data_IF_302553717866
#
_entry.id   IF_302553717866
#
_cell.length_a   1.000
_cell.length_b   1.000
_cell.length_c   1.000
_cell.angle_alpha   90.00
_cell.angle_beta   90.00
_cell.angle_gamma   90.00
#
_symmetry.space_group_name_H-M   'P 1'
#
loop_
_entity.id
_entity.type
_entity.pdbx_description
1 polymer ?
#
# COMPACT_ATOMS: atom_id res chain seq x y z
N UNK A 1 -17.17 -2.03 3.20
CA UNK A 1 -17.24 -1.27 4.49
C UNK A 1 -15.68 -1.90 5.33
N UNK A 2 -14.78 -1.65 4.76
CA UNK A 2 -13.38 -2.14 5.74
C UNK A 2 -13.39 -1.87 7.42
N UNK A 3 -12.90 -2.31 8.02
CA UNK A 3 -13.34 -1.68 9.75
C UNK A 3 -12.43 -0.56 9.61
N UNK A 4 -12.23 0.49 9.70
CA UNK A 4 -11.79 2.03 9.98
C UNK A 4 -10.29 1.93 10.53
N UNK A 5 -9.92 0.46 11.47
CA UNK A 5 -8.70 0.07 11.90
C UNK A 5 -8.76 -1.23 12.37
N UNK A 6 -7.67 -1.32 10.86
CA UNK A 6 -7.05 -3.26 10.86
C UNK A 6 -6.03 -2.74 12.10
N UNK A 7 -6.37 -4.27 12.48
CA UNK A 7 -5.05 -4.64 13.87
C UNK A 7 -3.95 -4.06 13.18
N UNK A 8 -2.66 -3.55 13.33
CA UNK A 8 -1.39 -3.69 13.62
C UNK A 8 -0.88 -5.16 13.28
N UNK A 9 -1.09 -6.38 13.93
CA UNK A 9 -0.68 -7.40 13.29
C UNK A 9 -1.54 -7.24 11.80
N UNK A 10 -2.71 -7.66 11.60
CA UNK A 10 -2.74 -7.55 10.16
C UNK A 10 -2.76 -6.22 9.22
N UNK A 11 -2.09 -5.22 9.43
CA UNK A 11 -1.22 -4.96 8.41
C UNK A 11 0.07 -5.29 8.68
N UNK A 12 0.45 -5.40 9.73
CA UNK A 12 1.88 -6.62 9.54
C UNK A 12 1.27 -7.67 8.32
N UNK A 13 0.86 -8.67 8.47
CA UNK A 13 0.66 -9.46 7.91
C UNK A 13 0.28 -9.20 6.29
N UNK A 14 -0.84 -8.31 6.30
CA UNK A 14 -0.58 -8.18 4.26
C UNK A 14 0.39 -7.16 4.16
N UNK A 15 1.52 -6.95 4.61
CA UNK A 15 2.83 -5.92 4.40
C UNK A 15 3.85 -7.37 3.95
N UNK A 16 4.00 -8.06 5.04
CA UNK A 16 4.71 -9.14 4.95
C UNK A 16 4.29 -9.93 3.74
N UNK A 17 2.89 -10.95 3.72
CA UNK A 17 2.63 -11.43 2.58
C UNK A 17 2.45 -10.60 1.11
N UNK A 18 2.40 -8.93 1.09
CA UNK A 18 2.12 -8.19 -0.18
C UNK A 18 3.62 -8.76 -0.84
N UNK A 19 5.01 -8.04 0.39
CA UNK A 19 6.04 -8.19 0.09
C UNK A 19 7.07 -9.62 -0.89
N UNK A 20 6.73 -10.78 -0.50
CA UNK A 20 6.70 -11.49 -0.51
C UNK A 20 6.11 -11.73 -1.91
N UNK A 21 5.20 -11.65 -2.07
CA UNK A 21 4.10 -11.44 -3.62
C UNK A 21 5.13 -10.78 -4.78
N UNK A 22 5.22 -9.33 -4.31
CA UNK A 22 5.96 -8.19 -5.09
C UNK A 22 7.39 -9.00 -5.39
N UNK A 23 8.31 -9.71 -4.89
CA UNK A 23 9.25 -10.18 -4.58
C UNK A 23 9.36 -11.57 -5.87
N UNK A 24 8.15 -11.67 -5.62
CA UNK A 24 7.89 -13.30 -6.44
C UNK A 24 7.61 -13.01 -7.80
N UNK A 25 7.36 -11.49 -8.74
CA UNK A 25 6.96 -11.03 -9.48
C UNK A 25 5.05 -10.66 -9.62
N UNK A 26 4.60 -11.13 -8.70
CA UNK A 26 3.33 -10.83 -8.56
C UNK A 26 2.83 -9.54 -8.47
N UNK A 27 2.09 -9.26 -9.19
CA UNK A 27 1.11 -7.93 -9.49
C UNK A 27 0.29 -8.07 -8.61
N UNK A 28 -0.10 -7.17 -7.19
CA UNK A 28 -1.23 -6.80 -6.30
C UNK A 28 -1.96 -6.03 -7.44
N UNK A 29 -3.03 -6.71 -7.17
CA UNK A 29 -4.77 -5.92 -7.35
C UNK A 29 -5.27 -5.74 -6.51
N UNK A 30 -5.70 -4.28 -5.73
CA UNK A 30 -6.17 -3.95 -4.87
C UNK A 30 -7.43 -2.60 -4.96
N UNK A 31 -8.24 -2.30 -3.95
CA UNK A 31 -9.17 -1.25 -4.33
C UNK A 31 -8.66 -0.18 -3.29
N UNK A 32 -7.58 0.40 -3.23
CA UNK A 32 -6.98 1.42 -2.80
C UNK A 32 -7.56 2.07 -1.34
N UNK A 33 -8.41 1.17 -1.02
CA UNK A 33 -8.88 1.41 0.72
C UNK A 33 -7.91 1.76 1.65
N UNK A 34 -8.12 2.74 2.78
CA UNK A 34 -7.48 2.24 4.03
C UNK A 34 -6.99 1.15 4.48
N UNK A 35 -5.95 1.13 4.69
CA UNK A 35 -5.46 -0.19 6.16
C UNK A 35 -4.80 -1.57 5.01
N UNK A 36 -5.75 -2.63 4.84
CA UNK A 36 -4.97 -3.61 3.98
C UNK A 36 -4.86 -3.52 2.69
N UNK A 37 -5.68 -2.70 1.78
CA UNK A 37 -5.34 -2.47 0.81
C UNK A 37 -4.39 -1.64 0.38
N UNK A 38 -4.13 -0.36 1.24
CA UNK A 38 -3.24 0.32 1.29
C UNK A 38 -1.87 -0.25 1.74
N UNK A 39 -1.96 -0.94 2.81
CA UNK A 39 -0.87 -1.97 3.00
C UNK A 39 0.03 -2.83 1.97
N UNK A 40 -1.01 -3.79 0.94
CA UNK A 40 -0.52 -4.46 -0.38
C UNK A 40 0.07 -3.58 -1.18
N UNK A 41 -0.71 -2.20 -1.69
CA UNK A 41 -0.38 -1.21 -2.38
C UNK A 41 1.20 -1.17 -1.88
N UNK A 42 1.58 -0.44 -0.96
CA UNK A 42 2.89 0.13 -0.20
C UNK A 42 3.92 -0.93 -0.32
N UNK A 43 3.84 -2.32 -0.47
CA UNK A 43 4.32 -3.40 -0.18
C UNK A 43 4.62 -3.70 -1.90
N UNK A 44 4.09 -3.18 -2.97
CA UNK A 44 4.38 -3.44 -4.30
C UNK A 44 5.52 -2.36 -4.51
N UNK A 45 4.69 -1.18 -4.58
CA UNK A 45 5.44 0.08 -4.26
C UNK A 45 6.85 0.03 -3.70
N UNK A 46 7.62 -0.19 -2.49
CA UNK A 46 8.77 -0.66 -1.92
C UNK A 46 9.29 -1.26 -2.64
N UNK A 47 8.99 -2.32 -2.95
CA UNK A 47 9.89 -3.43 -3.89
C UNK A 47 10.19 -2.71 -5.19
N UNK A 48 9.42 -1.58 -5.74
CA UNK A 48 9.79 -1.54 -7.13
C UNK A 48 8.86 -2.09 -8.15
N UNK A 49 7.61 -2.79 -7.44
CA UNK A 49 6.81 -4.07 -8.80
C UNK A 49 5.65 -2.80 -8.67
N UNK A 50 4.76 -3.30 -9.73
CA UNK A 50 4.02 -2.14 -10.39
C UNK A 50 2.92 -3.15 -9.36
N UNK A 51 1.69 -1.89 -9.39
CA UNK A 51 -0.09 -2.27 -8.65
C UNK A 51 -1.12 -1.93 -9.66
N UNK A 52 -1.85 -2.25 -9.13
CA UNK A 52 -3.05 -1.92 -9.93
C UNK A 52 -4.03 -1.80 -8.48
N UNK A 53 -4.62 -0.04 -8.90
CA UNK A 53 -5.61 0.48 -7.39
C UNK A 53 -6.97 0.66 -8.72
N UNK A 54 -7.97 -0.10 -7.74
CA UNK A 54 -9.46 0.06 -8.71
C UNK A 54 -10.22 0.64 -7.72
N UNK A 55 -11.07 1.69 -8.56
CA UNK A 55 -11.91 2.42 -7.43
C UNK A 55 -13.16 2.29 -7.89
N UNK A 56 -13.69 2.33 -6.84
CA UNK A 56 -15.13 2.67 -6.73
C UNK A 56 -15.90 3.79 -6.75
N UNK A 57 -15.25 5.01 -7.56
CA UNK A 57 -15.63 6.71 -7.32
C UNK A 57 -14.76 7.01 -8.74
N UNK A 58 -15.69 8.25 -9.25
CA UNK A 58 -15.40 8.40 -10.25
C UNK A 58 -13.33 9.07 -10.27
N UNK A 59 -12.43 8.51 -11.81
CA UNK A 59 -11.37 8.40 -12.06
C UNK A 59 -10.44 9.22 -11.92
N UNK A 60 -11.08 10.57 -11.35
CA UNK A 60 -10.49 11.93 -11.42
C UNK A 60 -10.55 12.46 -9.57
N UNK A 61 -11.48 11.07 -8.81
CA UNK A 61 -11.85 11.44 -7.57
C UNK A 61 -10.79 10.29 -6.65
N UNK A 62 -10.03 10.40 -5.68
CA UNK A 62 -9.32 9.63 -4.83
C UNK A 62 -10.06 9.72 -3.31
N UNK A 63 -11.07 8.02 -3.23
CA UNK A 63 -11.26 8.29 -2.02
C UNK A 63 -10.86 6.74 -1.10
N UNK A 64 -10.29 6.91 0.18
CA UNK A 64 -10.06 8.22 0.70
C UNK A 64 -8.86 8.76 0.29
N UNK A 65 -8.95 10.29 0.71
CA UNK A 65 -8.28 11.28 0.57
C UNK A 65 -6.86 11.22 1.10
N UNK A 66 -7.04 10.52 1.92
CA UNK A 66 -5.59 10.32 2.54
C UNK A 66 -4.52 9.31 2.03
N UNK A 67 -4.74 8.46 1.24
CA UNK A 67 -4.66 7.53 0.11
C UNK A 67 -4.11 8.68 -2.07
N UNK A 68 -3.83 9.71 -1.30
CA UNK A 68 -3.57 10.49 -3.11
C UNK A 68 -1.80 10.53 -2.96
N UNK A 69 -1.36 10.45 -1.85
CA UNK A 69 0.06 10.26 -1.96
C UNK A 69 0.02 9.01 -2.51
N UNK A 70 -0.13 8.00 -1.84
CA UNK A 70 -0.25 6.08 -2.45
C UNK A 70 -0.94 6.41 -3.66
N UNK A 71 -1.40 6.95 -3.94
CA UNK A 71 -2.48 6.75 -5.52
C UNK A 71 -1.46 7.62 -6.61
N UNK A 72 -0.71 8.65 -6.66
CA UNK A 72 -0.02 9.50 -7.41
C UNK A 72 1.92 8.29 -7.57
N UNK A 73 2.04 7.57 -6.37
CA UNK A 73 2.90 6.75 -7.03
C UNK A 73 2.30 5.57 -7.13
N UNK A 74 1.41 4.89 -7.02
CA UNK A 74 0.87 4.16 -8.06
C UNK A 74 0.85 4.52 -9.34
N UNK A 75 0.00 5.60 -9.90
CA UNK A 75 0.32 5.91 -11.68
C UNK A 75 1.53 6.02 -12.08
N UNK A 76 2.23 5.87 -11.23
CA UNK A 76 3.72 6.15 -12.12
C UNK A 76 4.60 4.99 -11.95
N UNK A 77 3.94 4.13 -11.12
CA UNK A 77 4.35 2.16 -11.36
C UNK A 77 3.89 1.23 -11.68
N UNK A 78 2.54 1.48 -12.04
CA UNK A 78 1.31 0.46 -11.93
C UNK A 78 0.73 1.32 -12.99
N UNK A 79 -0.86 1.21 -12.86
CA UNK A 79 -2.26 1.65 -13.01
C UNK A 79 -2.99 1.72 -12.14
N UNK A 80 -3.77 2.95 -12.31
CA UNK A 80 -5.55 3.39 -11.74
C UNK A 80 -6.89 3.05 -12.04
N UNK A 81 -7.44 2.11 -12.30
CA UNK A 81 -8.67 1.87 -12.74
C UNK A 81 -9.79 2.56 -12.09
N UNK A 82 -10.77 2.81 -12.94
CA UNK A 82 -12.54 3.29 -12.84
C UNK A 82 -13.23 2.87 -13.89
N UNK A 83 -14.49 2.43 -13.52
CA UNK A 83 -15.54 2.18 -14.39
C UNK A 83 -16.41 3.83 -14.43
N UNK A 84 -16.08 4.54 -13.62
CA UNK A 84 -16.94 5.66 -13.75
C UNK A 84 -15.91 6.80 -14.13
N UNK A 85 -15.99 7.74 -15.35
CA UNK A 85 -16.08 8.64 -15.95
C UNK A 85 -15.55 10.16 -15.05
N UNK A 86 -14.86 10.77 -15.45
CA UNK A 86 -14.35 12.05 -14.73
C UNK A 86 -15.53 12.96 -14.96
N UNK A 87 -15.86 13.67 -13.48
CA UNK A 87 -17.52 14.29 -13.53
C UNK A 87 -18.22 13.86 -13.20
N UNK A 88 -18.85 12.60 -13.29
CA UNK A 88 -19.70 11.39 -12.79
C UNK A 88 -20.03 11.54 -11.77
N UNK A 89 -21.05 11.41 -11.10
CA UNK A 89 -21.58 11.10 -9.82
C UNK A 89 -21.04 10.05 -9.06
N UNK A 90 -20.51 10.29 -7.51
CA UNK A 90 -20.34 9.35 -6.77
C UNK A 90 -21.37 8.31 -6.78
N UNK A 91 -21.16 7.07 -6.80
CA UNK A 91 -22.31 5.69 -6.67
C UNK A 91 -22.05 5.80 -5.37
N UNK A 92 -21.37 6.09 -4.04
CA UNK A 92 -22.07 5.95 -2.46
C UNK A 92 -21.34 4.40 -2.51
N UNK A 93 -21.49 4.15 -1.45
CA UNK A 93 -21.25 2.80 -0.96
C UNK A 93 -21.06 1.82 -2.07
N UNK A 94 -22.13 1.43 -3.16
CA UNK A 94 -22.65 0.83 -4.19
C UNK A 94 -21.68 0.63 -5.15
N UNK A 95 -20.72 2.00 -5.66
CA UNK A 95 -19.91 1.72 -6.22
C UNK A 95 -18.83 0.80 -5.60
N UNK A 96 -18.14 0.47 -4.27
CA UNK A 96 -17.02 -0.18 -3.97
C UNK A 96 -17.61 -1.33 -3.89
N UNK A 97 -18.75 -2.00 -3.93
CA UNK A 97 -19.33 -3.32 -3.89
C UNK A 97 -19.32 -3.60 -5.64
N UNK A 98 -19.94 -2.70 -6.22
CA UNK A 98 -19.80 -2.84 -7.78
C UNK A 98 -18.41 -2.76 -8.45
N UNK A 99 -17.41 -2.41 -8.12
CA UNK A 99 -15.75 -2.35 -8.16
C UNK A 99 -15.28 -3.87 -7.80
N UNK A 100 -15.94 -4.56 -6.44
CA UNK A 100 -14.90 -5.68 -6.12
C UNK A 100 -15.00 -6.69 -6.86
N UNK A 101 -16.18 -6.65 -7.61
CA UNK A 101 -15.97 -8.35 -9.06
C UNK A 101 -14.98 -7.82 -10.13
N UNK A 102 -14.26 -6.28 -9.94
CA UNK A 102 -13.40 -6.05 -11.19
C UNK A 102 -11.99 -6.13 -10.32
N UNK A 103 -11.42 -6.25 -8.79
CA UNK A 103 -10.42 -6.76 -7.90
C UNK A 103 -10.62 -8.51 -8.54
N UNK A 104 -11.41 -9.19 -8.27
CA UNK A 104 -11.63 -9.78 -8.72
C UNK A 104 -11.65 -11.33 -9.78
N UNK A 105 -12.07 -10.04 -11.12
CA UNK A 105 -11.56 -10.64 -12.25
C UNK A 105 -10.68 -10.49 -13.31
N UNK A 106 -9.82 -9.28 -12.41
CA UNK A 106 -8.19 -9.12 -12.88
C UNK A 106 -7.10 -9.83 -11.87
N UNK A 107 -7.74 -10.62 -10.89
CA UNK A 107 -6.56 -11.40 -10.27
C UNK A 107 -6.66 -12.98 -10.17
N UNK A 108 -5.45 -13.44 -10.26
CA UNK A 108 -5.25 -15.21 -10.73
C UNK A 108 -5.55 -15.30 -9.70
N UNK A 109 -6.02 -15.06 -8.29
CA UNK A 109 -5.72 -15.32 -6.44
C UNK A 109 -6.72 -14.38 -5.89
N UNK A 110 -7.50 -14.83 -5.30
CA UNK A 110 -7.84 -13.82 -3.53
C UNK A 110 -7.03 -14.02 -2.48
N UNK A 111 -6.70 -13.23 -2.32
CA UNK A 111 -5.87 -13.33 -0.50
C UNK A 111 -6.95 -12.60 -0.01
N UNK A 112 -7.53 -12.88 1.54
CA UNK A 112 -8.09 -12.43 2.07
C UNK A 112 -7.85 -12.65 3.43
N UNK A 113 -6.99 -11.22 4.21
CA UNK A 113 -6.12 -10.94 5.41
C UNK A 113 -7.11 -10.94 6.59
N UNK A 114 -8.12 -10.17 6.47
CA UNK A 114 -9.04 -9.73 7.43
C UNK A 114 -10.74 -9.46 6.82
N UNK A 115 -11.68 -10.25 7.37
CA UNK A 115 -13.21 -10.46 6.88
C UNK A 115 -13.68 -10.25 8.29
N UNK A 116 -14.73 -9.60 8.65
CA UNK A 116 -16.04 -9.98 9.19
C UNK A 116 -17.53 -10.58 8.27
N UNK A 117 -17.97 -11.54 9.13
CA UNK A 117 -19.00 -12.52 8.08
C UNK A 117 -19.58 -11.72 7.18
N UNK A 118 -19.89 -10.64 7.51
CA UNK A 118 -20.98 -9.27 6.58
C UNK A 118 -20.03 -8.33 6.39
N UNK A 119 -19.15 -8.09 5.77
CA UNK A 119 -18.38 -7.47 5.43
C UNK A 119 -18.40 -6.96 3.82
N UNK A 120 -18.02 -5.84 3.41
CA UNK A 120 -17.84 -5.69 1.81
C UNK A 120 -16.77 -6.61 1.00
N UNK A 121 -16.02 -7.20 1.84
CA UNK A 121 -14.79 -8.27 1.54
C UNK A 121 -15.60 -9.42 0.56
N UNK A 122 -16.33 -9.58 1.69
CA UNK A 122 -17.31 -10.90 1.01
C UNK A 122 -17.98 -11.02 -0.28
N UNK A 123 -18.20 -9.64 -0.39
CA UNK A 123 -18.47 -9.79 -2.16
C UNK A 123 -17.65 -10.08 -3.09
N UNK A 124 -16.27 -9.64 -2.95
CA UNK A 124 -15.39 -10.06 -3.11
C UNK A 124 -15.12 -11.51 -3.57
N UNK A 125 -15.24 -12.08 -2.66
CA UNK A 125 -15.23 -13.53 -2.54
C UNK A 125 -15.72 -14.44 -3.03
N UNK A 126 -17.30 -13.72 -2.89
CA UNK A 126 -18.15 -14.27 -4.20
C UNK A 126 -17.91 -14.26 -5.27
N UNK A 127 -17.14 -13.00 -6.05
CA UNK A 127 -17.14 -12.78 -7.58
C UNK A 127 -16.12 -13.37 -7.50
N UNK A 128 -14.97 -13.58 -6.90
CA UNK A 128 -13.75 -14.99 -7.36
C UNK A 128 -13.69 -16.12 -7.58
N UNK A 129 -14.83 -17.28 -6.39
CA UNK A 129 -15.51 -17.92 -6.80
C UNK A 129 -16.29 -18.23 -7.98
N UNK A 130 -17.05 -17.60 -8.37
CA UNK A 130 -17.84 -17.17 -9.55
C UNK A 130 -17.04 -17.17 -10.45
N UNK A 131 -15.99 -16.56 -10.30
CA UNK A 131 -14.87 -16.36 -11.60
C UNK A 131 -13.88 -17.77 -11.39
N UNK A 132 -14.23 -18.40 -10.80
CA UNK A 132 -13.41 -20.06 -10.53
C UNK A 132 -12.06 -19.61 -10.01
N UNK A 133 -11.55 -18.62 -9.51
CA UNK A 133 -10.43 -17.75 -8.94
C UNK A 133 -10.05 -18.83 -7.46
N UNK A 134 -8.81 -19.23 -7.14
CA UNK A 134 -8.11 -19.71 -6.34
C UNK A 134 -8.87 -18.64 -4.65
N UNK A 135 -9.28 -18.95 -3.70
CA UNK A 135 -9.27 -18.05 -2.72
C UNK A 135 -8.48 -18.57 -1.56
N UNK A 136 -7.78 -17.81 -1.01
CA UNK A 136 -6.87 -17.73 0.46
C UNK A 136 -7.40 -16.79 2.02
N UNK A 137 -6.87 -17.17 2.61
CA UNK A 137 -7.32 -16.77 3.90
C UNK A 137 -6.07 -16.34 4.81
N UNK A 138 -6.21 -15.53 5.24
CA UNK A 138 -4.82 -15.71 6.82
C UNK A 138 -5.82 -15.87 7.90
N UNK A 139 -5.57 -17.09 8.97
CA UNK A 139 -6.13 -17.32 9.66
C UNK A 139 -5.87 -16.42 11.29
N UNK A 140 -6.99 -16.55 11.69
CA UNK A 140 -7.17 -15.26 12.79
C UNK A 140 -7.74 -15.87 14.15
N UNK A 141 -7.47 -14.85 15.12
CA UNK A 141 -7.89 -15.18 16.27
C UNK A 141 -9.43 -15.64 16.33
N UNK A 142 -10.09 -16.81 16.89
CA UNK A 142 -11.69 -17.61 17.41
C UNK A 142 -12.16 -16.31 18.12
N UNK A 143 -11.71 -15.41 18.73
CA UNK A 143 -12.05 -14.16 20.18
C UNK A 143 -12.15 -12.97 19.05
N UNK A 144 -11.79 -12.74 18.03
CA UNK A 144 -11.71 -11.62 17.14
C UNK A 144 -13.35 -11.54 16.51
N UNK A 145 -13.93 -10.64 16.21
CA UNK A 145 -15.03 -10.58 15.41
C UNK A 145 -14.50 -10.06 13.79
N UNK A 146 -13.32 -9.92 13.51
CA UNK A 146 -12.92 -9.25 12.43
C UNK A 146 -12.11 -10.23 11.68
N UNK A 147 -11.78 -11.57 12.17
CA UNK A 147 -11.68 -12.80 11.91
C UNK A 147 -12.32 -13.28 11.25
N UNK A 148 -13.56 -13.18 11.90
CA UNK A 148 -14.58 -14.51 11.63
C UNK A 148 -15.12 -14.62 10.53
N UNK A 149 -14.93 -13.79 9.77
CA UNK A 149 -15.19 -14.41 7.99
C UNK A 149 -14.02 -15.19 7.34
N UNK A 150 -12.98 -14.71 7.39
CA UNK A 150 -11.76 -15.18 7.17
C UNK A 150 -11.53 -16.97 7.69
N UNK A 151 -11.93 -17.33 9.37
CA UNK A 151 -11.49 -18.42 9.74
C UNK A 151 -13.13 -18.89 9.30
N UNK A 152 -14.25 -18.73 9.26
CA UNK A 152 -15.25 -19.35 8.58
C UNK A 152 -14.89 -19.39 6.61
N UNK A 153 -14.69 -18.79 6.23
CA UNK A 153 -14.23 -19.18 4.81
C UNK A 153 -13.22 -20.39 4.62
N UNK A 154 -12.36 -20.75 5.94
CA UNK A 154 -11.21 -21.86 6.06
C UNK A 154 -11.86 -23.09 6.84
N UNK A 155 -13.03 -22.98 7.57
CA UNK A 155 -13.63 -24.15 7.82
C UNK A 155 -14.71 -24.83 7.12
N UNK A 156 -15.18 -23.81 6.20
CA UNK A 156 -16.20 -24.32 5.06
C UNK A 156 -15.28 -24.85 3.99
N UNK A 157 -14.00 -24.54 4.10
CA UNK A 157 -13.50 -25.22 2.28
C UNK A 157 -13.73 -24.24 1.41
N UNK A 158 -13.74 -23.40 1.61
CA UNK A 158 -13.76 -22.09 0.43
C UNK A 158 -12.61 -21.12 0.39
N UNK A 159 -11.86 -21.40 1.06
CA UNK A 159 -10.20 -20.97 1.00
C UNK A 159 -9.48 -21.77 1.59
N UNK A 160 -8.18 -21.31 1.12
CA UNK A 160 -7.03 -22.26 1.63
C UNK A 160 -6.28 -21.23 2.37
N UNK A 161 -5.71 -21.96 3.79
CA UNK A 161 -5.04 -21.24 4.77
C UNK A 161 -3.64 -20.73 3.98
N UNK A 162 -3.30 -19.25 4.22
CA UNK A 162 -2.28 -18.48 3.94
C UNK A 162 -1.74 -18.27 5.44
N UNK A 163 -0.46 -18.64 5.76
CA UNK A 163 -0.01 -19.01 7.14
C UNK A 163 1.31 -17.97 6.69
N UNK A 164 1.40 -17.85 5.81
CA UNK A 164 2.92 -17.03 5.06
C UNK A 164 3.00 -16.38 3.59
N UNK A 165 3.81 -15.93 3.37
CA UNK A 165 3.73 -15.07 1.90
C UNK A 165 4.46 -16.34 1.40
N UNK A 166 5.53 -17.07 1.70
CA UNK A 166 6.18 -18.12 1.19
C UNK A 166 4.94 -19.18 0.85
N UNK A 167 3.99 -19.43 1.82
CA UNK A 167 3.00 -20.68 1.50
C UNK A 167 2.07 -20.05 0.26
N UNK A 168 2.01 -18.84 -0.21
CA UNK A 168 1.19 -18.27 -1.13
C UNK A 168 1.83 -18.66 -2.51
N UNK A 169 3.23 -17.93 -2.17
CA UNK A 169 3.93 -18.08 -3.44
C UNK A 169 4.33 -19.60 -4.00
N UNK A 170 4.66 -20.32 -3.14
CA UNK A 170 4.36 -21.69 -3.58
C UNK A 170 3.22 -22.36 -3.87
N UNK A 171 2.11 -21.52 -3.10
CA UNK A 171 0.55 -22.31 -3.77
C UNK A 171 0.15 -21.49 -5.06
N UNK A 172 0.94 -20.55 -5.68
CA UNK A 172 0.73 -19.94 -7.09
C UNK A 172 1.22 -20.39 -7.72
N UNK A 173 2.54 -21.23 -7.57
CA UNK A 173 3.67 -21.84 -8.48
C UNK A 173 4.52 -20.56 -8.96
N UNK A 174 4.63 -19.53 -7.90
CA UNK A 174 5.48 -18.50 -8.24
C UNK A 174 6.77 -18.90 -7.55
N UNK A 175 7.65 -18.05 -8.76
CA UNK A 175 9.37 -18.94 -8.27
C UNK A 175 9.65 -17.33 -7.90
N UNK A 176 10.22 -17.24 -6.34
CA UNK A 176 10.59 -16.34 -5.90
C UNK A 176 12.26 -15.42 -7.35
N UNK A 177 11.54 -15.04 -8.30
CA UNK A 177 11.95 -14.14 -9.02
C UNK A 177 13.12 -13.52 -8.18
N UNK A 178 14.75 -13.59 -8.37
CA UNK A 178 15.22 -12.63 -8.24
C UNK A 178 14.75 -11.42 -8.58
N UNK A 179 14.09 -10.30 -7.68
CA UNK A 179 13.63 -9.30 -7.97
C UNK A 179 14.23 -9.20 -9.25
N UNK A 180 13.94 -8.29 -10.25
CA UNK A 180 14.06 -7.69 -11.53
C UNK A 180 14.98 -6.86 -10.48
N UNK A 181 16.02 -6.74 -10.95
CA UNK A 181 17.23 -5.40 -10.21
C UNK A 181 16.04 -4.19 -10.95
N UNK A 182 15.30 -3.94 -9.88
CA UNK A 182 14.42 -2.76 -10.28
C UNK A 182 15.90 -1.84 -10.46
N UNK A 183 16.30 -1.12 -11.47
CA UNK A 183 17.31 -0.36 -11.66
C UNK A 183 16.94 0.97 -10.55
N UNK A 184 17.75 0.31 -9.51
CA UNK A 184 17.78 1.08 -8.60
C UNK A 184 17.98 2.20 -9.32
N UNK A 185 16.93 3.00 -9.47
CA UNK A 185 17.18 4.41 -9.94
C UNK A 185 17.55 5.11 -9.03
N UNK A 186 19.04 5.37 -9.35
CA UNK A 186 20.30 5.77 -8.93
C UNK A 186 19.42 7.06 -7.76
N UNK A 187 19.18 7.47 -6.34
CA UNK A 187 18.49 8.59 -6.51
C UNK A 187 19.58 9.23 -7.04
N UNK A 188 18.68 10.28 -7.75
CA UNK A 188 19.35 11.37 -8.67
C UNK A 188 20.83 12.01 -7.64
N UNK A 189 21.91 11.99 -7.97
CA UNK A 189 23.08 12.40 -7.07
C UNK A 189 22.53 13.26 -6.63
N UNK A 190 22.89 13.15 -5.20
CA UNK A 190 22.52 14.40 -4.53
C UNK A 190 23.12 15.23 -4.83
N UNK A 191 22.64 16.64 -5.39
CA UNK A 191 23.01 18.37 -5.43
C UNK A 191 23.64 18.16 -4.55
N UNK A 192 24.56 19.15 -4.63
CA UNK A 192 25.55 20.03 -3.78
C UNK A 192 24.81 20.67 -2.56
N UNK A 193 23.75 21.05 -3.12
CA UNK A 193 22.92 22.06 -1.58
C UNK A 193 22.43 20.83 -1.16
N UNK A 194 21.66 19.69 -1.58
CA UNK A 194 21.50 18.78 -0.53
C UNK A 194 22.54 18.12 0.37
N UNK A 195 23.73 18.14 -0.15
CA UNK A 195 24.65 17.42 0.35
C UNK A 195 25.08 18.67 1.58
N UNK A 196 25.28 19.44 1.33
CA UNK A 196 25.62 21.00 1.97
C UNK A 196 24.35 20.56 3.38
N UNK A 197 23.14 20.60 2.81
CA UNK A 197 22.11 20.47 4.29
C UNK A 197 22.14 19.09 4.74
N UNK A 198 22.73 18.32 4.28
CA UNK A 198 22.60 17.18 4.90
C UNK A 198 23.68 16.78 6.22
N UNK A 199 24.77 17.55 5.61
CA UNK A 199 26.15 17.76 6.12
C UNK A 199 25.98 18.52 7.77
N UNK A 200 25.12 19.73 7.36
CA UNK A 200 24.19 20.47 8.89
C UNK A 200 23.16 20.05 9.75
N UNK A 201 22.50 19.32 9.56
CA UNK A 201 22.02 18.31 10.17
C UNK A 201 22.31 16.95 11.01
N UNK A 202 22.28 17.07 12.01
CA UNK A 202 23.20 16.06 13.17
C UNK A 202 21.98 15.39 13.58
N UNK A 203 22.41 14.37 15.01
CA UNK A 203 21.74 13.86 15.21
C UNK A 203 21.33 13.94 16.51
N UNK A 204 20.94 15.22 16.94
CA UNK A 204 20.51 16.38 17.43
C UNK A 204 19.31 17.64 16.60
N UNK A 205 18.20 17.43 17.25
CA UNK A 205 17.17 18.45 16.25
C UNK A 205 17.17 19.37 16.51
N UNK A 206 17.48 19.99 15.29
CA UNK A 206 17.74 21.58 14.85
C UNK A 206 16.64 22.19 14.60
N UNK A 207 16.58 23.09 14.65
CA UNK A 207 15.61 24.49 13.99
C UNK A 207 15.58 25.00 12.23
N UNK A 208 14.98 25.51 12.52
CA UNK A 208 15.01 26.02 10.64
C UNK A 208 16.07 27.15 10.55
N UNK A 209 15.84 28.28 12.07
CA UNK A 209 16.68 29.26 11.84
C UNK A 209 18.10 28.64 12.00
N UNK A 210 18.57 27.94 12.46
CA UNK A 210 19.82 27.21 12.85
C UNK A 210 20.59 26.46 11.95
N UNK A 211 19.74 26.09 10.79
CA UNK A 211 20.02 24.85 9.65
C UNK A 211 20.33 26.59 8.59
N UNK A 212 19.56 27.71 8.77
CA UNK A 212 19.79 28.37 7.59
C UNK A 212 21.18 28.90 7.85
N UNK A 213 21.80 29.52 8.94
CA UNK A 213 23.03 29.72 9.22
C UNK A 213 23.98 29.03 9.35
N UNK A 214 23.80 27.65 9.38
CA UNK A 214 24.57 26.11 8.96
C UNK A 214 24.67 26.69 7.69
N UNK A 215 23.74 26.12 7.18
CA UNK A 215 23.75 26.33 5.69
C UNK A 215 24.15 27.02 4.74
N UNK A 216 24.02 28.15 5.37
CA UNK A 216 24.13 29.39 4.17
C UNK A 216 23.44 29.49 3.36
N UNK A 217 22.24 29.29 3.04
CA UNK A 217 20.62 29.26 2.92
C UNK A 217 20.17 29.66 2.84
N UNK A 218 19.27 30.83 1.85
CA UNK A 218 17.76 31.02 2.31
C UNK A 218 16.64 30.40 2.25
N UNK A 219 15.93 30.86 3.28
CA UNK A 219 14.80 30.11 3.96
C UNK A 219 14.13 29.06 3.09
N UNK A 220 13.83 29.85 2.31
CA UNK A 220 13.05 29.03 0.89
C UNK A 220 13.80 27.76 0.69
N UNK A 221 14.68 27.97 0.47
CA UNK A 221 15.46 26.73 -0.43
C UNK A 221 15.97 25.59 0.62
N UNK A 222 16.36 26.00 1.63
CA UNK A 222 16.41 24.90 2.60
C UNK A 222 15.77 24.21 3.09
N UNK A 223 14.19 25.01 3.05
CA UNK A 223 12.90 24.42 3.44
C UNK A 223 12.50 23.28 2.20
N UNK A 224 12.87 23.71 0.99
CA UNK A 224 12.57 22.83 -0.31
C UNK A 224 13.53 22.00 -0.35
N UNK A 225 14.43 21.82 0.23
CA UNK A 225 15.81 20.92 0.02
C UNK A 225 15.53 19.97 1.28
N UNK A 226 14.99 20.09 2.81
CA UNK A 226 14.52 19.63 3.89
C UNK A 226 13.36 18.51 3.37
N UNK A 227 12.56 19.21 2.28
CA UNK A 227 11.32 18.64 2.51
C UNK A 227 11.79 17.36 1.00
N UNK A 228 12.95 17.64 0.59
CA UNK A 228 13.82 16.20 -0.71
C UNK A 228 14.18 15.46 0.14
N UNK A 229 15.13 15.99 0.93
CA UNK A 229 15.47 14.89 1.91
C UNK A 229 14.93 14.40 2.83
N UNK A 230 14.05 14.84 3.52
CA UNK A 230 12.67 14.11 4.23
C UNK A 230 11.78 12.73 3.44
N UNK A 231 11.31 13.36 1.84
CA UNK A 231 10.65 12.32 1.30
C UNK A 231 11.82 10.90 0.88
N UNK A 232 13.06 11.54 0.88
CA UNK A 232 14.08 10.28 0.05
C UNK A 232 14.78 9.68 1.80
N UNK A 233 14.01 9.89 2.59
CA UNK A 233 14.49 9.05 4.27
C UNK A 233 15.56 9.19 4.77
N UNK A 234 16.19 10.63 4.54
CA UNK A 234 17.39 10.93 5.33
C UNK A 234 17.48 11.90 6.13
N UNK A 235 16.62 12.41 6.59
CA UNK A 235 16.24 13.33 7.37
C UNK A 235 14.76 13.08 7.76
N UNK A 236 13.96 13.33 9.03
CA UNK A 236 13.16 13.38 9.87
C UNK A 236 12.54 14.54 10.58
N UNK A 237 11.20 14.93 10.63
CA UNK A 237 11.01 16.76 10.97
C UNK A 237 10.32 15.83 12.36
N UNK A 238 10.71 16.59 13.14
CA UNK A 238 10.26 16.75 14.38
C UNK A 238 9.08 17.49 14.77
N UNK A 239 8.27 17.42 15.94
CA UNK A 239 7.31 18.90 16.34
C UNK A 239 7.91 19.90 16.44
N UNK A 240 7.89 20.83 16.09
CA UNK A 240 8.26 22.37 16.47
C UNK A 240 8.86 22.58 14.84
N UNK A 241 8.91 21.56 13.67
CA UNK A 241 10.29 21.77 12.68
C UNK A 241 11.41 22.11 13.00
N UNK A 242 11.64 20.66 13.26
CA UNK A 242 13.10 20.78 13.98
C UNK A 242 13.39 18.98 13.31
N UNK A 243 14.67 19.26 12.80
CA UNK A 243 15.04 18.42 12.04
C UNK A 243 16.35 17.47 12.31
N UNK A 244 16.34 16.11 12.14
CA UNK A 244 17.49 15.38 12.42
C UNK A 244 17.80 14.11 11.63
N UNK A 245 18.94 13.59 11.17
CA UNK A 245 19.34 12.43 10.72
C UNK A 245 18.47 11.25 11.46
N UNK A 246 18.31 10.52 10.25
CA UNK A 246 17.53 9.59 10.07
C UNK A 246 18.55 8.18 10.38
#
# INVERSE_FOLDING_TARGET
>A
CLPKTAWPSDLQAAADIGEALARSGALIVSGLADGLDSAGHRAAVKNGCPTIGILGVPIDRTYPAANVALRHTIEQNGCILSEYAPGESTPGPVGFLQRNRLIAALSSALLVVEAREKSGTMSTVSHAERYGKPVFAVPGSIYSPDSAGTNRLLHEGRARAACSGADLVQALGLQESAAPEAEIRQPDPMSDTERRVLACVGPQPLGVEELCVRSGLPTASLLSTLMKLQLTGRVTCLPGKRYVLR
#
